data_IF_616136487357
#
_entry.id   IF_616136487357
#
_cell.length_a   1.000
_cell.length_b   1.000
_cell.length_c   1.000
_cell.angle_alpha   90.00
_cell.angle_beta   90.00
_cell.angle_gamma   90.00
#
_symmetry.space_group_name_H-M   'P 1'
#
loop_
_entity.id
_entity.type
_entity.pdbx_description
1 polymer ?
#
# COMPACT_ATOMS: atom_id res chain seq x y z
N UNK A 1 -1.72 -31.69 51.47
CA UNK A 1 -0.83 -31.34 50.63
C UNK A 1 -0.30 -31.73 49.50
N UNK A 2 -0.18 -33.33 49.56
CA UNK A 2 -0.03 -34.14 47.90
C UNK A 2 -1.29 -34.14 47.22
N UNK A 3 -1.96 -33.53 47.78
CA UNK A 3 -3.15 -33.04 46.20
C UNK A 3 -3.61 -31.91 46.00
N UNK A 4 -2.31 -31.14 46.51
CA UNK A 4 -2.05 -29.71 45.44
C UNK A 4 -1.18 -29.91 45.09
N UNK A 5 0.04 -30.49 45.00
CA UNK A 5 1.18 -30.65 44.48
C UNK A 5 0.47 -31.50 43.18
N UNK A 6 0.09 -32.64 43.06
CA UNK A 6 -0.34 -33.63 41.98
C UNK A 6 -1.41 -32.64 41.25
N UNK A 7 -2.02 -31.83 41.65
CA UNK A 7 -2.97 -30.47 40.97
C UNK A 7 -2.12 -29.80 40.10
N UNK A 8 -1.00 -29.25 40.45
CA UNK A 8 -0.06 -28.53 40.06
C UNK A 8 0.80 -29.09 39.06
N UNK A 9 1.34 -30.01 39.13
CA UNK A 9 1.84 -31.00 38.18
C UNK A 9 1.02 -31.20 37.13
N UNK A 10 -0.32 -31.83 37.17
CA UNK A 10 -1.66 -31.76 36.25
C UNK A 10 -1.59 -30.46 35.03
N UNK A 11 -1.44 -29.23 35.63
CA UNK A 11 -1.85 -28.08 35.05
C UNK A 11 -0.39 -27.98 34.35
N UNK A 12 0.56 -28.18 34.87
CA UNK A 12 2.26 -27.96 33.96
C UNK A 12 2.20 -28.76 32.86
N UNK A 13 1.61 -30.11 32.79
CA UNK A 13 1.82 -31.14 31.83
C UNK A 13 1.22 -30.56 31.07
N UNK A 14 -0.29 -29.72 31.19
CA UNK A 14 -1.40 -29.33 30.09
C UNK A 14 -0.93 -28.45 29.62
N UNK A 15 -0.13 -27.23 30.29
CA UNK A 15 -0.16 -25.98 29.92
C UNK A 15 1.57 -26.65 28.69
N UNK A 16 2.22 -27.59 29.32
CA UNK A 16 3.58 -28.08 28.73
C UNK A 16 2.42 -28.75 27.17
N UNK A 17 1.63 -29.61 26.94
CA UNK A 17 0.88 -29.83 25.86
C UNK A 17 0.22 -28.42 25.25
N UNK A 18 -0.13 -27.64 25.64
CA UNK A 18 -0.61 -26.41 24.72
C UNK A 18 0.42 -25.78 24.35
N UNK A 19 1.37 -25.74 24.54
CA UNK A 19 2.84 -25.04 24.31
C UNK A 19 3.29 -25.85 23.44
N UNK A 20 3.42 -26.99 22.92
CA UNK A 20 3.72 -28.34 22.32
C UNK A 20 2.94 -27.90 21.12
N UNK A 21 1.62 -27.90 21.53
CA UNK A 21 0.63 -27.96 20.34
C UNK A 21 0.46 -26.21 19.34
N UNK A 22 0.85 -25.40 19.70
CA UNK A 22 0.66 -24.29 19.65
C UNK A 22 2.30 -24.02 18.43
N UNK A 23 3.28 -24.57 19.46
CA UNK A 23 4.70 -24.64 18.51
C UNK A 23 4.54 -25.41 17.00
N UNK A 24 4.03 -26.44 16.92
CA UNK A 24 3.51 -27.05 15.89
C UNK A 24 3.01 -26.43 14.79
N UNK A 25 1.84 -26.22 15.39
CA UNK A 25 0.35 -25.35 14.50
C UNK A 25 1.94 -23.96 14.02
N UNK A 26 2.35 -23.08 15.08
CA UNK A 26 3.53 -22.02 14.35
C UNK A 26 4.17 -22.92 13.11
N UNK A 27 5.16 -23.87 13.34
CA UNK A 27 5.74 -24.13 12.59
C UNK A 27 5.26 -24.55 10.77
N UNK A 28 3.94 -25.55 10.97
CA UNK A 28 3.12 -25.79 10.24
C UNK A 28 2.74 -24.12 9.29
N UNK A 29 2.01 -23.80 10.39
CA UNK A 29 1.77 -21.82 9.33
C UNK A 29 3.06 -21.44 8.81
N UNK A 30 4.07 -21.66 9.47
CA UNK A 30 5.42 -20.62 9.17
C UNK A 30 5.46 -21.46 7.77
N UNK A 31 5.92 -22.89 7.89
CA UNK A 31 5.91 -23.83 5.99
C UNK A 31 4.90 -23.59 5.41
N UNK A 32 3.74 -23.73 5.50
CA UNK A 32 2.93 -22.82 4.55
C UNK A 32 2.69 -21.56 3.90
N UNK A 33 3.17 -20.50 5.32
CA UNK A 33 3.31 -19.56 4.41
C UNK A 33 5.09 -18.96 3.46
N UNK A 34 5.58 -20.22 3.78
CA UNK A 34 6.73 -20.19 2.78
C UNK A 34 6.48 -20.91 1.56
N UNK A 35 5.90 -21.77 1.27
CA UNK A 35 5.50 -22.55 0.35
C UNK A 35 4.72 -21.64 -0.30
N UNK A 36 3.65 -20.88 -0.01
CA UNK A 36 3.09 -19.52 -0.47
C UNK A 36 3.66 -18.68 -1.17
N UNK A 37 4.81 -17.80 -0.25
CA UNK A 37 5.80 -16.70 -0.75
C UNK A 37 6.31 -17.23 -1.90
N UNK A 38 7.12 -18.40 -1.76
CA UNK A 38 8.17 -19.30 -3.14
C UNK A 38 6.81 -18.82 -4.46
N UNK A 39 5.66 -19.72 -4.32
CA UNK A 39 4.76 -19.57 -5.42
C UNK A 39 4.37 -18.27 -5.77
N UNK A 40 3.83 -17.50 -4.89
CA UNK A 40 3.56 -16.40 -5.05
C UNK A 40 4.92 -15.43 -6.41
N UNK A 41 6.02 -15.79 -5.73
CA UNK A 41 7.54 -14.95 -6.19
C UNK A 41 7.41 -15.23 -7.87
N UNK A 42 7.13 -16.97 -8.22
CA UNK A 42 7.20 -17.68 -9.35
C UNK A 42 6.52 -16.66 -10.11
N UNK A 43 5.04 -16.76 -9.44
CA UNK A 43 3.77 -16.08 -10.50
C UNK A 43 4.28 -14.53 -10.63
N UNK A 44 4.76 -13.96 -9.96
CA UNK A 44 5.20 -12.80 -10.27
C UNK A 44 6.17 -12.60 -11.33
N UNK A 45 7.57 -13.15 -11.23
CA UNK A 45 8.57 -13.63 -12.63
C UNK A 45 7.87 -13.54 -13.79
N UNK A 46 6.62 -14.79 -13.48
CA UNK A 46 5.82 -15.12 -14.89
C UNK A 46 5.01 -13.18 -15.25
N UNK A 47 4.36 -12.70 -14.52
CA UNK A 47 3.47 -12.00 -14.63
C UNK A 47 4.12 -10.48 -15.04
N UNK A 48 5.50 -10.61 -14.55
CA UNK A 48 6.42 -9.07 -15.14
C UNK A 48 6.69 -9.72 -16.05
N UNK A 49 7.40 -10.72 -17.02
CA UNK A 49 7.64 -11.34 -17.73
C UNK A 49 7.02 -10.86 -18.97
N UNK A 50 5.26 -11.26 -18.70
CA UNK A 50 4.19 -11.08 -19.72
C UNK A 50 4.00 -9.72 -19.92
N UNK A 51 3.67 -8.58 -18.82
CA UNK A 51 3.71 -7.06 -19.19
C UNK A 51 4.87 -6.53 -19.72
N UNK A 52 6.34 -6.71 -19.69
CA UNK A 52 7.42 -6.32 -20.33
C UNK A 52 7.37 -6.82 -22.16
N UNK A 53 6.79 -8.61 -22.14
CA UNK A 53 6.52 -8.51 -23.61
C UNK A 53 5.49 -8.17 -24.19
N UNK A 54 4.50 -7.61 -23.93
CA UNK A 54 2.93 -6.67 -24.03
C UNK A 54 3.61 -5.42 -24.62
N UNK A 55 4.06 -4.82 -23.57
CA UNK A 55 4.67 -3.68 -23.77
C UNK A 55 6.32 -3.20 -25.22
N UNK A 56 6.72 -4.66 -25.12
CA UNK A 56 7.26 -4.50 -26.20
C UNK A 56 6.91 -4.85 -27.53
N UNK A 57 5.72 -5.60 -27.36
CA UNK A 57 5.40 -6.16 -28.41
C UNK A 57 4.23 -4.39 -29.01
N UNK A 58 4.08 -3.84 -27.84
CA UNK A 58 3.11 -2.71 -28.51
C UNK A 58 4.23 -1.05 -29.19
N UNK A 59 5.22 -1.69 -28.56
CA UNK A 59 6.12 -0.14 -29.03
C UNK A 59 6.87 -0.54 -30.54
N UNK A 60 6.65 -2.27 -30.71
CA UNK A 60 6.79 -2.72 -31.87
C UNK A 60 6.10 -2.54 -33.01
N UNK A 61 4.73 -2.54 -32.87
CA UNK A 61 3.54 -2.38 -33.39
C UNK A 61 3.62 -0.97 -33.84
N UNK A 62 3.61 0.06 -33.08
CA UNK A 62 3.98 1.41 -33.21
C UNK A 62 4.35 1.99 -33.50
N UNK A 63 6.32 0.90 -33.97
CA UNK A 63 7.28 1.32 -34.46
C UNK A 63 7.17 1.12 -36.06
N UNK A 64 6.77 -0.10 -36.23
CA UNK A 64 6.33 -0.47 -37.41
C UNK A 64 5.41 0.12 -38.74
N UNK A 65 4.00 0.35 -37.46
CA UNK A 65 3.10 1.47 -38.25
C UNK A 65 3.71 2.75 -38.14
N UNK A 66 4.31 3.40 -37.53
CA UNK A 66 4.96 4.74 -38.44
C UNK A 66 6.08 4.50 -39.46
N UNK A 67 6.95 3.37 -39.75
CA UNK A 67 7.36 3.48 -40.59
C UNK A 67 6.56 2.57 -42.08
N UNK A 68 5.35 2.63 -42.11
CA UNK A 68 4.23 1.99 -42.81
C UNK A 68 4.62 0.66 -43.59
N UNK A 69 4.71 -0.13 -43.17
CA UNK A 69 5.20 -1.47 -43.32
C UNK A 69 4.42 -1.90 -42.30
N UNK A 70 3.16 -1.73 -41.59
CA UNK A 70 2.33 -2.44 -40.91
C UNK A 70 0.86 -1.87 -42.22
N UNK A 71 -0.20 -3.17 -42.06
CA UNK A 71 -1.76 -2.03 -42.60
C UNK A 71 -2.28 -1.72 -41.38
N UNK A 72 -2.92 -0.41 -41.20
CA UNK A 72 -3.08 0.09 -40.45
C UNK A 72 -4.86 -0.53 -39.63
N UNK A 73 -5.49 -1.31 -40.36
CA UNK A 73 -6.37 -2.41 -39.87
C UNK A 73 -5.96 -3.58 -39.24
N UNK A 74 -4.62 -4.02 -39.32
CA UNK A 74 -4.10 -5.11 -38.75
C UNK A 74 -3.56 -4.91 -37.63
N UNK A 75 -3.14 -3.24 -37.47
CA UNK A 75 -2.45 -2.56 -36.07
C UNK A 75 -3.40 -2.26 -35.22
N UNK A 76 -4.57 -1.98 -35.99
CA UNK A 76 -5.71 -1.44 -34.64
C UNK A 76 -6.33 -3.14 -34.04
N UNK A 77 -6.37 -4.23 -34.68
CA UNK A 77 -6.88 -5.33 -34.21
C UNK A 77 -5.53 -6.11 -33.45
N UNK A 78 -4.43 -6.00 -33.90
CA UNK A 78 -3.40 -6.32 -33.25
C UNK A 78 -3.19 -5.65 -31.48
N UNK A 79 -3.51 -4.32 -31.74
CA UNK A 79 -3.51 -3.53 -30.32
C UNK A 79 -4.79 -3.59 -29.08
N UNK A 80 -5.93 -4.31 -30.27
CA UNK A 80 -7.45 -4.55 -29.42
C UNK A 80 -7.05 -5.77 -28.51
N UNK A 81 -6.47 -7.04 -29.29
CA UNK A 81 -5.69 -7.70 -29.03
C UNK A 81 -5.05 -8.20 -27.49
N UNK A 82 -4.02 -6.89 -27.89
CA UNK A 82 -3.39 -6.66 -26.61
C UNK A 82 -3.84 -6.00 -25.60
N UNK A 83 -4.78 -4.83 -25.75
CA UNK A 83 -5.59 -4.17 -25.06
C UNK A 83 -6.16 -5.06 -24.02
N UNK A 84 -6.93 -6.40 -25.12
CA UNK A 84 -7.74 -7.18 -24.66
C UNK A 84 -6.90 -8.27 -23.02
N UNK A 85 -5.47 -8.69 -23.58
CA UNK A 85 -4.73 -9.55 -22.98
C UNK A 85 -4.29 -8.20 -21.56
N UNK A 86 -4.12 -6.91 -21.46
CA UNK A 86 -4.07 -6.45 -20.51
C UNK A 86 -4.82 -6.07 -19.84
N UNK A 87 -6.16 -5.98 -19.97
CA UNK A 87 -7.18 -6.64 -19.08
C UNK A 87 -7.43 -7.51 -18.31
N UNK A 88 -7.15 -8.50 -19.14
CA UNK A 88 -7.38 -10.19 -18.22
C UNK A 88 -6.31 -10.35 -17.53
N UNK A 89 -4.95 -9.27 -17.53
CA UNK A 89 -3.83 -9.53 -16.19
C UNK A 89 -4.23 -8.25 -15.98
N UNK A 90 -4.56 -7.35 -15.38
CA UNK A 90 -5.06 -5.88 -14.64
C UNK A 90 -6.36 -6.41 -14.06
N UNK A 91 -7.40 -6.85 -14.35
CA UNK A 91 -8.67 -6.75 -14.12
C UNK A 91 -9.13 -8.35 -12.99
N UNK A 92 -8.14 -9.51 -13.43
CA UNK A 92 -8.42 -10.99 -12.95
C UNK A 92 -7.59 -10.83 -11.82
N UNK A 93 -7.41 -11.90 -11.26
CA UNK A 93 -6.47 -12.58 -10.10
C UNK A 93 -5.18 -12.18 -10.12
N UNK A 94 -4.62 -12.23 -11.04
CA UNK A 94 -3.63 -12.27 -11.71
C UNK A 94 -3.07 -10.94 -11.27
N UNK A 95 -4.02 -9.26 -11.07
CA UNK A 95 -3.49 -8.11 -11.14
C UNK A 95 -2.37 -8.26 -9.68
N UNK A 96 -2.71 -9.10 -8.48
CA UNK A 96 -2.15 -8.89 -7.39
C UNK A 96 -0.58 -9.16 -7.37
N UNK A 97 -0.04 -9.75 -8.40
CA UNK A 97 1.36 -10.31 -8.59
C UNK A 97 1.90 -8.99 -9.69
N UNK A 98 1.06 -8.30 -10.19
CA UNK A 98 1.79 -7.10 -11.17
C UNK A 98 2.03 -6.15 -10.10
N UNK A 99 3.54 -5.68 -10.32
CA UNK A 99 3.36 -4.46 -9.48
C UNK A 99 2.47 -3.21 -9.33
N UNK A 100 2.65 -2.88 -8.27
CA UNK A 100 1.59 -2.00 -8.17
C UNK A 100 1.04 -0.60 -8.96
N UNK A 101 0.23 -0.52 -9.83
CA UNK A 101 0.52 0.13 -11.32
C UNK A 101 -0.10 1.46 -10.34
N UNK A 102 1.03 2.44 -10.56
CA UNK A 102 1.45 3.68 -10.06
C UNK A 102 0.19 4.39 -10.15
N UNK A 103 -0.46 4.54 -9.23
CA UNK A 103 -2.02 5.06 -8.70
C UNK A 103 -1.26 6.65 -9.53
N UNK A 104 -2.72 7.16 -9.86
CA UNK A 104 -2.64 8.57 -10.61
C UNK A 104 -2.18 9.46 -9.46
N UNK A 105 -1.53 10.32 -10.53
CA UNK A 105 -0.81 11.52 -9.32
C UNK A 105 -1.21 11.88 -8.30
N UNK A 106 -2.85 11.95 -9.15
CA UNK A 106 -3.55 12.36 -8.03
C UNK A 106 -3.82 12.07 -6.23
N UNK A 107 -3.69 10.47 -6.89
CA UNK A 107 -3.75 9.92 -5.86
C UNK A 107 -2.51 9.21 -5.28
N UNK A 108 -1.66 9.12 -5.64
CA UNK A 108 -0.28 9.51 -5.06
C UNK A 108 -0.05 10.74 -4.41
N UNK A 109 -0.45 11.94 -4.46
CA UNK A 109 0.03 12.89 -3.49
C UNK A 109 -1.04 12.52 -2.01
N UNK A 110 -1.92 12.20 -2.11
CA UNK A 110 -2.68 11.78 -1.42
C UNK A 110 -2.03 10.85 0.04
N UNK A 111 -2.06 9.98 -0.98
CA UNK A 111 -1.54 8.21 -0.17
C UNK A 111 -0.26 7.96 -0.41
N UNK A 112 0.97 8.51 -0.84
CA UNK A 112 2.63 8.26 -1.31
C UNK A 112 2.43 7.10 -1.93
N UNK A 113 3.72 6.43 -2.64
CA UNK A 113 3.47 5.42 -3.20
C UNK A 113 3.41 3.87 -2.20
N UNK A 114 2.67 4.10 -1.75
CA UNK A 114 1.49 2.83 -0.85
C UNK A 114 1.07 2.52 -2.27
N UNK A 115 1.00 1.38 -2.39
CA UNK A 115 -0.13 0.19 -3.01
C UNK A 115 -2.20 0.20 -2.57
N UNK A 116 -2.70 0.35 -2.49
CA UNK A 116 -4.00 0.28 -1.94
C UNK A 116 -4.57 -0.82 -1.93
N UNK A 117 -3.78 -1.94 -3.08
CA UNK A 117 -3.89 -3.25 -2.96
C UNK A 117 -2.67 -4.18 -1.71
N UNK A 118 -2.98 -4.03 -0.56
CA UNK A 118 -1.73 -4.49 0.38
C UNK A 118 -2.53 -6.08 0.78
N UNK A 119 -2.67 -6.62 -0.68
CA UNK A 119 -2.75 -8.00 -0.46
C UNK A 119 -1.65 -9.12 0.57
N UNK A 120 -0.15 -8.24 0.92
CA UNK A 120 0.73 -8.95 1.49
C UNK A 120 0.66 -8.16 3.03
N UNK A 121 1.32 -8.83 3.79
CA UNK A 121 1.90 -7.89 4.98
C UNK A 121 3.02 -7.44 4.95
N UNK A 122 3.80 -7.35 4.30
CA UNK A 122 5.07 -6.55 3.98
C UNK A 122 4.67 -5.29 3.34
N UNK A 123 3.68 -5.33 2.26
CA UNK A 123 2.67 -3.59 1.52
C UNK A 123 2.25 -3.08 3.21
N UNK A 124 1.81 -4.08 3.73
CA UNK A 124 0.72 -3.01 5.21
C UNK A 124 1.99 -2.79 6.37
N UNK A 125 3.13 -3.71 6.36
CA UNK A 125 3.93 -2.83 7.03
C UNK A 125 4.35 -1.59 6.72
N UNK A 126 4.72 -1.79 5.65
CA UNK A 126 5.40 -1.02 4.36
C UNK A 126 4.36 0.67 4.72
N UNK A 127 3.27 -0.07 5.04
CA UNK A 127 1.87 1.35 5.00
C UNK A 127 1.91 1.95 5.94
N UNK A 128 1.74 1.01 7.18
CA UNK A 128 2.13 1.63 8.53
C UNK A 128 2.90 2.08 8.67
N UNK A 129 4.42 2.31 8.39
CA UNK A 129 5.46 2.84 8.43
C UNK A 129 5.40 4.17 8.10
N UNK A 130 4.85 4.14 6.44
CA UNK A 130 5.09 5.51 5.52
C UNK A 130 3.96 6.50 6.18
N UNK A 131 2.29 5.86 6.79
CA UNK A 131 1.60 6.63 7.57
C UNK A 131 2.06 6.92 8.86
N UNK A 132 2.88 6.41 10.25
CA UNK A 132 3.15 7.15 10.63
C UNK A 132 4.45 7.97 10.88
N UNK A 133 5.29 8.13 9.64
CA UNK A 133 5.76 8.69 8.90
C UNK A 133 5.62 10.09 8.94
N UNK A 134 4.46 9.88 8.30
CA UNK A 134 3.79 10.45 7.68
C UNK A 134 2.78 11.59 8.43
N UNK A 135 2.59 10.83 9.92
CA UNK A 135 1.50 11.71 11.32
C UNK A 135 2.65 12.09 11.68
N UNK A 136 3.93 11.83 11.68
CA UNK A 136 4.73 12.67 12.59
C UNK A 136 5.26 14.04 11.98
N UNK A 137 5.54 13.95 10.64
CA UNK A 137 6.23 15.00 9.43
C UNK A 137 5.09 15.65 10.04
N UNK A 138 3.88 15.51 9.66
CA UNK A 138 2.54 16.49 9.76
C UNK A 138 2.25 16.85 11.82
N UNK A 139 2.24 16.03 12.50
CA UNK A 139 2.51 16.72 13.79
C UNK A 139 3.90 18.15 14.11
N UNK A 140 4.64 17.96 13.75
CA UNK A 140 5.61 18.96 13.62
C UNK A 140 5.17 20.18 12.64
N UNK A 141 4.77 19.75 11.63
CA UNK A 141 3.66 21.12 10.74
C UNK A 141 2.77 21.86 11.87
N UNK A 142 2.16 21.05 12.47
CA UNK A 142 1.07 21.33 13.19
C UNK A 142 1.29 22.48 14.07
N UNK A 143 3.17 22.28 14.74
CA UNK A 143 3.07 23.32 15.83
C UNK A 143 4.26 24.09 15.30
N UNK A 144 4.65 24.02 14.27
CA UNK A 144 5.72 25.25 13.52
C UNK A 144 4.98 26.13 12.71
N UNK A 145 3.74 25.52 11.67
CA UNK A 145 3.38 26.35 11.10
C UNK A 145 2.19 27.65 11.82
N UNK A 146 1.60 27.63 12.96
CA UNK A 146 0.94 28.49 13.84
C UNK A 146 2.18 29.47 14.56
N UNK A 147 3.17 28.66 14.69
CA UNK A 147 4.14 29.92 15.30
C UNK A 147 5.22 30.40 14.16
N UNK A 148 5.01 30.29 12.95
CA UNK A 148 5.65 31.32 11.89
C UNK A 148 4.32 32.52 11.69
N UNK A 149 3.22 31.82 12.07
CA UNK A 149 1.70 32.89 11.70
C UNK A 149 2.24 33.53 12.60
N UNK A 150 2.01 33.67 13.75
CA UNK A 150 2.28 34.08 15.05
C UNK A 150 3.05 35.62 15.20
N UNK A 151 4.46 35.17 14.17
CA UNK A 151 5.86 35.44 14.30
C UNK A 151 5.65 36.13 13.31
N UNK A 152 5.21 35.92 11.92
CA UNK A 152 4.70 36.87 11.09
C UNK A 152 3.43 38.22 11.76
N UNK A 153 2.30 37.29 12.26
CA UNK A 153 1.46 38.59 12.91
C UNK A 153 2.29 39.80 13.36
N UNK A 154 3.20 38.92 14.71
CA UNK A 154 3.95 40.27 14.92
C UNK A 154 5.04 41.51 14.78
N UNK A 155 5.45 40.78 13.61
CA UNK A 155 6.75 41.77 13.30
C UNK A 155 6.37 42.46 11.44
N UNK A 156 5.19 41.82 10.89
CA UNK A 156 4.96 42.69 9.36
C UNK A 156 3.49 43.09 9.61
N UNK A 157 2.55 42.36 10.68
CA UNK A 157 0.73 42.35 10.18
C UNK A 157 0.62 43.43 11.19
N UNK A 158 1.31 44.04 12.09
CA UNK A 158 0.81 44.86 13.51
C UNK A 158 -0.17 44.56 13.88
N UNK A 159 -0.42 43.13 14.36
CA UNK A 159 -1.03 42.50 15.00
C UNK A 159 -2.69 41.63 14.04
N UNK A 160 -2.52 42.57 12.74
CA UNK A 160 -3.73 41.89 11.72
C UNK A 160 -3.44 40.18 11.19
N UNK A 161 -3.81 39.60 10.93
CA UNK A 161 -3.79 38.21 10.51
C UNK A 161 -4.23 38.41 8.83
N UNK A 162 -3.21 38.46 7.67
CA UNK A 162 -4.07 38.51 6.07
C UNK A 162 -5.20 37.07 5.98
N UNK A 163 -5.99 37.72 5.29
CA UNK A 163 -6.98 36.51 4.69
C UNK A 163 -6.17 35.17 4.25
N UNK A 164 -5.07 35.78 3.44
CA UNK A 164 -4.43 34.53 2.04
C UNK A 164 -3.53 33.67 2.93
N UNK A 165 -2.93 34.01 3.85
CA UNK A 165 -2.10 33.04 5.02
C UNK A 165 -3.03 31.89 5.82
N UNK A 166 -3.49 32.58 5.82
CA UNK A 166 -5.04 31.75 7.32
C UNK A 166 -5.82 30.63 5.63
N UNK A 167 -6.12 31.39 4.67
CA UNK A 167 -6.70 30.25 4.05
C UNK A 167 -6.07 29.29 3.13
N UNK A 168 -4.81 30.03 2.81
CA UNK A 168 -3.48 29.01 2.94
C UNK A 168 -3.37 27.52 3.71
N UNK A 169 -3.18 27.89 5.20
CA UNK A 169 -3.58 26.89 6.54
C UNK A 169 -4.71 26.36 6.63
N UNK A 170 -5.77 26.68 6.28
CA UNK A 170 -7.04 25.93 6.25
C UNK A 170 -7.13 24.97 5.15
N UNK A 171 -6.67 25.61 3.62
CA UNK A 171 -6.67 24.23 2.68
C UNK A 171 -5.62 23.26 2.92
N UNK A 172 -4.40 23.76 3.55
CA UNK A 172 -3.34 22.44 3.79
C UNK A 172 -3.85 21.55 4.59
N UNK A 173 -4.71 21.92 5.92
CA UNK A 173 -5.08 20.88 7.15
C UNK A 173 -6.30 20.04 6.66
N UNK A 174 -7.20 20.65 5.72
CA UNK A 174 -7.99 19.68 4.79
C UNK A 174 -7.38 18.83 3.66
N UNK A 175 -6.28 19.45 3.38
CA UNK A 175 -5.83 18.29 2.05
C UNK A 175 -5.00 17.30 3.33
N UNK A 176 -4.56 17.50 4.42
CA UNK A 176 -3.68 16.43 5.43
C UNK A 176 -4.66 15.80 5.78
N UNK A 177 -5.50 16.11 6.32
CA UNK A 177 -7.01 15.50 7.26
C UNK A 177 -7.06 14.35 6.24
N UNK A 178 -7.40 15.10 4.57
CA UNK A 178 -8.24 14.12 3.47
C UNK A 178 -6.88 13.01 3.62
N UNK A 179 -5.56 13.51 3.26
CA UNK A 179 -4.71 12.21 2.69
C UNK A 179 -4.38 10.87 4.45
N UNK A 180 -4.76 11.56 5.60
CA UNK A 180 -4.82 10.88 6.93
C UNK A 180 -5.73 9.59 7.16
N UNK A 181 -7.17 10.08 7.02
CA UNK A 181 -8.12 9.42 6.57
C UNK A 181 -8.62 8.54 5.26
N UNK A 182 -7.79 8.76 4.39
CA UNK A 182 -7.42 7.89 3.09
C UNK A 182 -6.55 6.68 3.48
N UNK A 183 -5.58 6.83 4.29
CA UNK A 183 -4.30 5.94 4.18
C UNK A 183 -4.97 5.02 5.41
N UNK A 184 -5.40 5.53 6.68
CA UNK A 184 -6.38 4.98 7.30
C UNK A 184 -7.59 3.81 6.77
N UNK A 185 -8.35 5.05 6.20
CA UNK A 185 -9.60 3.72 5.53
C UNK A 185 -8.73 2.31 5.10
N UNK A 186 -7.71 2.62 3.88
CA UNK A 186 -7.11 1.63 3.65
C UNK A 186 -6.09 0.52 4.68
N UNK A 187 -5.52 1.18 5.56
CA UNK A 187 -5.32 0.04 6.19
C UNK A 187 -6.50 -0.66 7.07
N UNK A 188 -7.74 -0.26 7.37
CA UNK A 188 -8.91 -0.52 8.08
C UNK A 188 -9.64 -1.96 6.89
N UNK A 189 -9.94 -1.47 5.48
CA UNK A 189 -9.82 -2.47 4.26
C UNK A 189 -9.19 -3.68 4.11
N UNK A 190 -7.56 -3.62 4.85
CA UNK A 190 -7.07 -4.53 4.52
C UNK A 190 -6.90 -5.50 5.94
N UNK A 191 -7.86 -4.89 6.86
CA UNK A 191 -7.67 -6.32 7.89
C UNK A 191 -6.99 -5.33 9.27
N UNK A 192 -6.23 -4.43 9.54
CA UNK A 192 -5.78 -3.87 10.14
C UNK A 192 -6.45 -3.17 11.23
N UNK A 193 -6.30 -3.54 12.43
CA UNK A 193 -7.30 -3.29 13.42
C UNK A 193 -6.39 -2.03 14.04
N UNK A 194 -6.54 -0.69 13.30
CA UNK A 194 -6.52 0.66 14.08
C UNK A 194 -7.44 1.39 14.87
N UNK A 195 -7.38 1.77 15.62
CA UNK A 195 -8.61 2.43 17.16
C UNK A 195 -8.75 3.61 16.17
N UNK A 196 -10.07 3.67 15.92
CA UNK A 196 -10.93 4.92 15.41
C UNK A 196 -10.60 6.24 15.78
N UNK A 197 -10.56 6.96 14.45
CA UNK A 197 -10.23 9.15 15.27
C UNK A 197 -11.46 8.99 16.47
#
# INVERSE_FOLDING_TARGET
MENVEESTNEMEEEVGKVMEQARELQEAGAGLISMISNDEQSLRLKANSLDSSIRHLRSSITTVLSQKLLDPKLADKLEEDLQTAICIITDGDAAGFLPANAQGWYLRMFLGPISVRASRKEIQLKAKEEYNSYRDRTALMFILFPLILLILRSWIWEGCLPAFPVQLYEAWLLFLNTGLALRENILRANGSDIRPW
#
